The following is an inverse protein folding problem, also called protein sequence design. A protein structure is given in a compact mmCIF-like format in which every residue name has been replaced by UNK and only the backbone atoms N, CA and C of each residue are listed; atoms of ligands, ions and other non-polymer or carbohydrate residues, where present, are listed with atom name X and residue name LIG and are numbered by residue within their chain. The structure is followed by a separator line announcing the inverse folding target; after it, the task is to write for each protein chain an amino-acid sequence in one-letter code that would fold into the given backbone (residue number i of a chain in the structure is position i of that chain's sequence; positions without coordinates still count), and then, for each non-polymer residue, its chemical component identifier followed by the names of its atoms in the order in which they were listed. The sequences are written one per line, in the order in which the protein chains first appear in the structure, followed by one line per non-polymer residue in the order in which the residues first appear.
data_IF_264449931729
#
_entry.id   IF_264449931729
#
_cell.length_a   1.000
_cell.length_b   1.000
_cell.length_c   1.000
_cell.angle_alpha   90.00
_cell.angle_beta   90.00
_cell.angle_gamma   90.00
#
_symmetry.space_group_name_H-M   'P 1'
#
loop_
_entity.id
_entity.type
_entity.pdbx_description
1 polymer ?
#
# COMPACT_ATOMS: atom_id res chain seq x y z
N UNK A 1 7.31 12.71 -12.49
CA UNK A 1 7.07 11.86 -12.33
C UNK A 1 8.33 10.22 -11.50
N UNK A 2 8.69 10.65 -11.02
CA UNK A 2 9.76 9.42 -10.49
C UNK A 2 9.39 7.87 -10.47
N UNK A 3 9.35 6.83 -11.19
CA UNK A 3 8.83 5.83 -11.03
C UNK A 3 10.13 5.01 -10.43
N UNK A 4 10.08 4.68 -9.30
CA UNK A 4 11.01 3.43 -8.66
C UNK A 4 11.60 2.46 -9.36
N UNK A 5 11.68 2.34 -10.56
CA UNK A 5 11.96 0.89 -10.83
C UNK A 5 10.92 0.66 -11.93
N UNK A 6 11.87 -0.65 -12.63
CA UNK A 6 11.30 -1.42 -13.80
C UNK A 6 11.90 -2.81 -13.87
N UNK A 7 11.25 -3.49 -14.25
CA UNK A 7 11.46 -4.98 -14.04
C UNK A 7 10.92 -5.66 -15.27
N UNK A 8 12.11 -6.07 -16.00
CA UNK A 8 12.12 -7.31 -16.99
C UNK A 8 12.53 -7.92 -17.47
N UNK A 9 12.00 -9.38 -17.64
CA UNK A 9 12.91 -11.10 -18.01
C UNK A 9 13.74 -11.27 -16.74
N UNK A 10 13.10 -11.43 -15.69
CA UNK A 10 13.70 -12.27 -14.90
C UNK A 10 14.90 -10.85 -13.86
N UNK A 11 15.17 -9.52 -14.39
CA UNK A 11 15.98 -8.66 -13.65
C UNK A 11 15.01 -7.98 -12.78
N UNK A 12 15.49 -7.73 -12.07
CA UNK A 12 14.57 -6.13 -10.87
C UNK A 12 15.31 -5.11 -11.35
N UNK A 13 15.15 -4.04 -12.01
CA UNK A 13 16.05 -3.28 -12.44
C UNK A 13 15.48 -2.28 -11.12
N UNK A 14 16.08 -1.89 -9.94
CA UNK A 14 16.36 -1.17 -8.77
C UNK A 14 16.35 0.70 -9.81
N UNK A 15 15.64 1.43 -9.42
CA UNK A 15 16.47 2.76 -10.10
C UNK A 15 17.44 3.61 -8.86
N UNK A 16 18.35 4.11 -9.79
CA UNK A 16 20.10 4.69 -8.95
C UNK A 16 18.83 5.81 -7.78
N UNK A 17 17.65 6.02 -8.35
CA UNK A 17 16.87 6.94 -7.82
C UNK A 17 16.06 6.64 -5.98
N UNK A 18 15.97 5.15 -6.74
CA UNK A 18 15.58 4.60 -4.72
C UNK A 18 16.70 4.40 -4.54
N UNK A 19 18.31 4.64 -4.31
CA UNK A 19 19.30 4.30 -2.90
C UNK A 19 19.35 6.01 -3.18
N UNK A 20 18.45 7.10 -3.54
CA UNK A 20 18.53 8.21 -3.06
C UNK A 20 19.03 8.28 -1.44
N UNK A 21 19.61 9.35 -1.04
CA UNK A 21 19.33 9.75 0.46
C UNK A 21 17.73 10.10 0.88
N UNK A 22 17.34 10.64 -0.57
CA UNK A 22 15.90 11.19 -0.03
C UNK A 22 14.99 9.10 0.59
N UNK A 23 15.33 8.57 -0.25
CA UNK A 23 14.48 7.67 -0.55
C UNK A 23 14.55 6.57 0.44
N UNK A 24 15.92 6.06 0.83
CA UNK A 24 16.52 5.56 1.93
C UNK A 24 15.98 6.28 3.35
N UNK A 25 15.49 7.47 3.22
CA UNK A 25 15.07 8.00 4.56
C UNK A 25 13.50 8.24 4.68
N UNK A 26 12.71 7.45 3.69
CA UNK A 26 11.57 7.85 3.79
C UNK A 26 10.97 6.50 4.35
N UNK A 27 10.03 7.24 5.60
CA UNK A 27 9.46 6.50 6.79
C UNK A 27 8.26 5.87 6.10
N UNK A 28 7.69 6.27 5.22
CA UNK A 28 6.23 6.13 4.44
C UNK A 28 6.54 4.47 4.16
N UNK A 29 7.72 4.66 3.60
CA UNK A 29 8.12 3.17 2.93
C UNK A 29 8.96 2.33 4.18
N UNK A 30 9.20 2.24 5.40
CA UNK A 30 9.50 1.71 6.11
C UNK A 30 10.59 2.48 7.02
N UNK A 31 11.09 1.48 8.75
CA UNK A 31 11.56 2.23 9.19
C UNK A 31 13.19 2.40 8.93
N UNK A 32 13.39 2.07 7.83
CA UNK A 32 15.14 2.35 7.55
C UNK A 32 15.36 2.21 5.89
N UNK A 33 16.51 2.31 5.33
CA UNK A 33 17.16 1.73 4.42
C UNK A 33 17.08 0.67 3.47
N UNK A 34 16.82 -0.33 4.58
CA UNK A 34 17.19 -1.49 4.13
C UNK A 34 15.64 -1.98 3.96
N UNK A 35 14.84 -1.29 4.53
CA UNK A 35 12.92 -2.01 4.59
C UNK A 35 12.39 -1.05 2.84
N UNK A 36 12.88 0.13 2.71
CA UNK A 36 12.98 0.68 1.58
C UNK A 36 13.22 -0.15 0.32
N UNK A 37 14.58 -1.02 0.77
CA UNK A 37 15.15 -1.54 -0.18
C UNK A 37 14.11 -2.90 -0.64
N UNK A 38 13.21 -3.83 0.35
CA UNK A 38 12.62 -4.74 0.84
C UNK A 38 11.30 -4.36 0.22
N UNK A 39 10.63 -3.12 -0.06
CA UNK A 39 9.27 -2.27 -0.47
C UNK A 39 9.77 -2.38 -2.03
N UNK A 40 10.73 -2.01 -2.58
CA UNK A 40 10.88 -1.83 -3.80
C UNK A 40 10.93 -3.22 -4.26
N UNK A 41 11.73 -4.54 -3.27
CA UNK A 41 11.81 -5.78 -3.86
C UNK A 41 10.33 -6.52 -3.94
N UNK A 42 9.40 -6.00 -2.80
CA UNK A 42 8.43 -6.46 -3.14
C UNK A 42 7.27 -6.19 -4.19
N UNK A 43 7.56 -4.79 -5.01
CA UNK A 43 6.64 -4.61 -5.90
C UNK A 43 7.25 -5.31 -7.67
N UNK A 44 8.03 -6.46 -7.15
CA UNK A 44 8.18 -7.34 -8.24
C UNK A 44 7.24 -8.44 -8.06
N UNK A 45 6.10 -8.33 -6.87
CA UNK A 45 5.11 -8.88 -6.92
C UNK A 45 3.69 -8.39 -7.01
N UNK A 46 3.70 -7.08 -6.46
CA UNK A 46 2.60 -6.30 -6.34
C UNK A 46 3.18 -5.33 -7.27
N UNK A 47 2.74 -5.16 -8.91
CA UNK A 47 2.95 -3.79 -9.38
C UNK A 47 3.27 -4.46 -10.77
N UNK A 48 4.65 -4.94 -11.03
CA UNK A 48 5.38 -5.89 -11.53
C UNK A 48 4.61 -7.14 -12.15
N UNK A 49 4.63 -7.92 -11.51
CA UNK A 49 3.87 -9.22 -11.29
C UNK A 49 2.52 -9.36 -11.31
N UNK A 50 1.53 -8.15 -10.88
CA UNK A 50 0.47 -7.87 -10.60
C UNK A 50 -0.13 -6.61 -10.96
N UNK A 51 -0.09 -5.89 -12.21
CA UNK A 51 -0.78 -4.47 -12.46
C UNK A 51 -2.11 -4.29 -11.60
N UNK A 52 -2.78 -3.51 -10.83
CA UNK A 52 -3.61 -2.45 -10.14
C UNK A 52 -4.17 -1.60 -11.05
N UNK A 53 -5.56 -1.95 -10.63
CA UNK A 53 -6.53 -1.05 -11.56
C UNK A 53 -6.84 0.38 -10.35
N UNK A 54 -7.72 1.37 -10.99
CA UNK A 54 -7.47 2.73 -10.81
C UNK A 54 -8.06 3.02 -9.32
N UNK A 55 -8.41 2.04 -8.29
CA UNK A 55 -9.56 2.30 -7.64
C UNK A 55 -8.83 3.01 -6.57
N UNK A 56 -8.95 4.14 -6.02
CA UNK A 56 -8.29 5.12 -4.64
C UNK A 56 -9.10 4.25 -3.25
N UNK A 57 -8.57 3.77 -2.51
CA UNK A 57 -6.82 3.65 -2.37
C UNK A 57 -6.17 2.02 -2.38
N UNK A 58 -6.99 1.21 -2.66
CA UNK A 58 -6.58 0.15 -3.56
C UNK A 58 -5.30 0.64 -4.73
N UNK A 59 -4.33 0.33 -4.16
CA UNK A 59 -2.74 -0.15 -4.91
C UNK A 59 -2.07 -1.20 -5.27
N UNK A 60 -0.77 -1.23 -5.96
CA UNK A 60 -0.01 -2.10 -5.73
C UNK A 60 1.01 -1.08 -3.85
N UNK A 61 1.15 -0.14 -4.23
CA UNK A 61 1.87 0.41 -2.54
C UNK A 61 1.01 0.17 -1.45
N UNK A 62 -0.37 -0.17 -1.14
CA UNK A 62 -0.80 -0.78 -0.25
C UNK A 62 -0.99 -2.38 0.18
N UNK A 63 -0.51 -2.76 -0.62
CA UNK A 63 -0.27 -4.41 -0.89
C UNK A 63 1.49 -4.55 -0.51
N UNK A 64 2.45 -3.82 -1.08
CA UNK A 64 3.59 -3.63 -0.86
C UNK A 64 4.35 -3.19 0.34
N UNK A 65 3.56 -2.17 0.70
CA UNK A 65 3.41 -1.77 2.26
C UNK A 65 3.16 -3.34 3.21
N UNK A 66 2.20 -3.19 2.96
CA UNK A 66 1.19 -4.61 3.89
C UNK A 66 2.70 -6.37 4.01
N UNK A 67 2.97 -6.30 2.58
CA UNK A 67 4.03 -7.39 2.99
C UNK A 67 5.37 -6.62 3.30
N UNK A 68 5.68 -5.66 2.97
CA UNK A 68 6.82 -5.40 3.56
C UNK A 68 6.93 -5.29 5.05
N UNK A 69 5.80 -4.41 5.36
CA UNK A 69 5.43 -5.02 7.19
C UNK A 69 5.82 -6.66 8.05
N UNK A 70 4.92 -7.50 6.79
CA UNK A 70 5.37 -9.19 7.58
C UNK A 70 6.40 -9.20 7.03
N UNK A 71 7.23 -8.98 6.13
CA UNK A 71 8.84 -9.41 6.06
C UNK A 71 9.43 -8.54 7.51
N UNK A 72 9.35 -7.57 7.77
CA UNK A 72 9.89 -6.43 9.07
C UNK A 72 9.92 -7.16 10.23
N UNK A 73 8.39 -7.71 10.10
CA UNK A 73 7.78 -8.85 11.59
C UNK A 73 8.93 -9.87 11.72
N UNK A 74 8.74 -10.36 10.41
CA UNK A 74 9.35 -11.71 10.28
C UNK A 74 11.31 -11.70 10.71
N UNK A 75 11.92 -10.48 9.92
CA UNK A 75 13.12 -10.35 10.35
C UNK A 75 13.44 -9.85 11.92
N UNK A 76 12.80 -8.55 12.34
CA UNK A 76 12.87 -7.78 13.31
C UNK A 76 11.46 -8.15 14.80
N UNK A 77 10.71 -8.75 14.62
CA UNK A 77 9.46 -9.15 15.45
C UNK A 77 8.89 -8.41 15.53
N UNK A 78 7.90 -8.59 16.03
CA UNK A 78 6.42 -8.06 16.20
C UNK A 78 6.17 -6.89 16.80
N UNK A 79 6.80 -6.73 17.92
CA UNK A 79 6.89 -5.21 18.70
C UNK A 79 7.42 -3.73 17.59
N UNK A 80 8.41 -4.77 16.59
CA UNK A 80 9.37 -3.84 16.08
C UNK A 80 8.29 -3.28 14.82
N UNK A 81 7.51 -4.16 14.36
CA UNK A 81 6.77 -4.09 13.18
C UNK A 81 5.52 -3.38 13.53
N UNK A 82 4.90 -3.54 14.92
CA UNK A 82 4.01 -2.89 15.28
C UNK A 82 4.17 -1.27 15.39
N UNK A 83 5.48 -1.09 16.07
CA UNK A 83 5.70 -0.31 16.22
C UNK A 83 5.93 0.84 15.40
N UNK A 84 6.78 0.13 13.95
CA UNK A 84 7.38 1.23 12.88
C UNK A 84 6.14 1.02 11.87
N UNK A 85 5.21 0.27 11.90
CA UNK A 85 4.23 0.30 10.54
C UNK A 85 3.47 0.32 11.17
N UNK A 86 2.40 -0.32 12.04
CA UNK A 86 0.85 -0.42 12.08
C UNK A 86 0.51 0.91 12.80
N UNK A 87 1.33 0.89 13.93
CA UNK A 87 1.20 2.65 14.72
C UNK A 87 1.24 3.77 13.93
N UNK A 88 2.32 3.87 13.21
CA UNK A 88 2.47 4.94 11.90
C UNK A 88 1.24 5.14 11.21
N UNK A 89 0.95 3.97 10.44
CA UNK A 89 -0.46 3.97 9.47
C UNK A 89 -1.59 4.19 10.12
N UNK A 90 -1.70 4.00 11.98
CA UNK A 90 -3.29 4.52 12.70
C UNK A 90 -2.85 5.86 13.47
N UNK A 91 -1.49 6.49 13.13
CA UNK A 91 -1.46 7.44 13.52
C UNK A 91 -1.86 8.21 12.57
N UNK A 92 -1.34 7.61 11.29
CA UNK A 92 -1.82 8.77 9.79
C UNK A 92 -3.03 8.75 9.29
N UNK A 93 -4.00 7.67 9.86
CA UNK A 93 -5.18 7.92 9.54
C UNK A 93 -6.14 8.63 10.41
N UNK A 94 -5.62 8.33 11.22
CA UNK A 94 -6.29 9.23 12.60
C UNK A 94 -6.34 10.91 11.96
N UNK A 95 -4.75 11.38 11.87
CA UNK A 95 -4.56 12.66 11.13
C UNK A 95 -5.39 12.65 9.79
N UNK A 96 -5.54 11.90 8.88
CA UNK A 96 -6.56 12.05 8.19
C UNK A 96 -7.93 12.60 8.21
N UNK A 97 -8.28 11.71 9.04
CA UNK A 97 -9.64 11.67 9.42
C UNK A 97 -10.22 13.09 10.02
N UNK A 98 -9.32 13.92 10.70
CA UNK A 98 -9.07 15.11 11.44
C UNK A 98 -8.57 16.17 10.78
N UNK A 99 -7.62 15.71 9.32
CA UNK A 99 -7.47 16.98 8.49
C UNK A 99 -8.79 18.02 7.93
N UNK A 100 -8.16 19.22 7.86
CA UNK A 100 -9.61 20.03 7.45
C UNK A 100 -10.45 19.62 6.02
N UNK A 101 -9.46 19.59 5.38
CA UNK A 101 -9.87 19.74 3.31
C UNK A 101 -10.99 18.28 3.82
N UNK A 102 -10.41 16.95 4.16
CA UNK A 102 -10.86 15.66 4.37
C UNK A 102 -12.59 16.19 4.56
N UNK A 103 -12.25 16.82 5.75
CA UNK A 103 -13.62 17.25 6.63
C UNK A 103 -14.78 18.02 5.88
N UNK A 104 -14.04 18.97 5.15
CA UNK A 104 -14.12 20.26 4.48
C UNK A 104 -13.85 20.71 2.93
N UNK A 105 -14.57 19.31 2.00
CA UNK A 105 -13.61 19.27 0.87
C UNK A 105 -14.18 20.57 -0.07
N UNK A 106 -15.42 21.17 0.58
CA UNK A 106 -15.97 22.65 -0.22
C UNK A 106 -14.73 23.58 0.13
N UNK A 107 -13.78 23.59 0.84
CA UNK A 107 -12.76 24.24 0.73
C UNK A 107 -11.67 24.04 0.03
N UNK A 108 -11.20 22.79 -0.38
CA UNK A 108 -10.20 22.27 -1.05
C UNK A 108 -10.92 22.39 -2.61
N UNK A 109 -12.22 22.43 -2.85
CA UNK A 109 -12.21 22.78 -3.95
C UNK A 109 -12.13 24.26 -4.41
N UNK A 110 -12.38 25.31 -3.36
CA UNK A 110 -11.85 26.55 -3.64
C UNK A 110 -10.60 27.32 -3.71
N UNK A 111 -9.55 26.46 -3.92
CA UNK A 111 -8.13 26.31 -3.52
C UNK A 111 -7.67 26.85 -4.95
N UNK A 112 -6.87 27.14 -5.47
CA UNK A 112 -6.12 27.43 -6.83
C UNK A 112 -5.52 25.62 -7.06
N UNK A 113 -5.81 25.43 -8.72
CA UNK A 113 -5.33 24.37 -9.09
C UNK A 113 -4.46 23.73 -8.50
N UNK A 114 -2.95 24.35 -8.61
CA UNK A 114 -1.97 23.74 -8.14
C UNK A 114 -1.78 23.55 -6.50
N UNK A 115 -2.37 24.17 -5.71
CA UNK A 115 -2.74 23.82 -4.18
C UNK A 115 -3.49 22.80 -3.79
N UNK A 116 -4.66 22.81 -4.50
CA UNK A 116 -5.63 21.86 -4.43
C UNK A 116 -4.99 20.31 -4.91
N UNK A 117 -4.23 19.89 -5.98
CA UNK A 117 -3.68 19.40 -6.49
C UNK A 117 -2.44 18.67 -5.75
N UNK A 118 -1.77 19.59 -4.83
CA UNK A 118 -0.78 19.44 -4.59
C UNK A 118 -1.17 18.59 -2.80
N UNK A 119 -2.60 19.11 -2.19
CA UNK A 119 -2.93 18.29 -1.19
C UNK A 119 -3.45 17.50 -1.01
N UNK A 120 -4.62 17.39 -2.26
CA UNK A 120 -4.82 15.89 -3.07
C UNK A 120 -4.22 14.91 -2.83
N UNK A 121 -2.98 15.28 -3.81
CA UNK A 121 -2.16 14.30 -4.15
C UNK A 121 -1.22 13.74 -2.54
N UNK A 122 -1.25 14.65 -1.66
CA UNK A 122 -0.69 14.43 -0.51
C UNK A 122 -1.95 13.08 0.38
N UNK A 123 -3.18 13.58 0.04
CA UNK A 123 -4.30 12.91 0.88
C UNK A 123 -4.20 11.18 0.20
N UNK A 124 -4.46 11.14 -1.08
CA UNK A 124 -3.95 10.19 -2.02
C UNK A 124 -2.70 9.25 -1.65
N UNK A 125 -1.79 9.91 -1.70
CA UNK A 125 -0.61 9.12 -1.06
C UNK A 125 -0.62 8.25 0.29
N UNK A 126 -1.07 9.37 1.28
CA UNK A 126 -1.47 8.47 2.66
C UNK A 126 -1.84 7.07 2.76
N UNK A 127 -3.24 7.52 1.88
CA UNK A 127 -4.05 6.67 1.82
C UNK A 127 -3.73 5.07 1.42
N UNK A 128 -3.21 5.29 0.38
CA UNK A 128 -2.22 3.83 -0.25
C UNK A 128 -1.43 3.64 0.58
N UNK A 129 -0.25 4.10 1.39
CA UNK A 129 0.52 3.86 2.26
C UNK A 129 0.20 3.31 3.19
N UNK A 130 -1.26 3.63 3.72
CA UNK A 130 -1.37 4.00 5.14
C UNK A 130 -2.41 3.13 5.60
N UNK A 131 -3.81 4.30 4.44
CA UNK A 131 -4.73 3.27 5.09
C UNK A 131 -5.08 1.97 4.53
N UNK A 132 -4.55 2.00 3.37
CA UNK A 132 -5.17 0.34 2.27
C UNK A 132 -3.79 -0.44 3.09
N UNK A 133 -2.86 -0.59 3.75
CA UNK A 133 -2.75 -1.83 4.82
C UNK A 133 -3.24 -1.78 6.00
N UNK A 134 -3.81 -1.11 6.32
CA UNK A 134 -4.19 -1.44 7.62
C UNK A 134 -5.46 -1.93 6.99
N UNK A 135 -6.54 -1.61 6.12
CA UNK A 135 -7.42 -2.21 5.57
C UNK A 135 -6.95 -3.82 5.16
N UNK A 136 -6.05 -3.85 4.81
CA UNK A 136 -5.84 -5.01 4.37
C UNK A 136 -5.25 -5.95 6.12
N UNK A 137 -4.50 -5.59 6.65
CA UNK A 137 -4.40 -6.07 8.06
C UNK A 137 -5.60 -6.14 8.58
N UNK A 138 -6.95 -5.59 8.55
CA UNK A 138 -8.22 -5.94 9.17
C UNK A 138 -8.30 -7.02 8.19
N UNK A 139 -8.34 -6.82 7.34
CA UNK A 139 -9.02 -8.21 6.39
C UNK A 139 -7.85 -9.64 6.54
N UNK A 140 -6.95 -9.77 7.05
CA UNK A 140 -5.73 -10.49 7.45
C UNK A 140 -6.39 -11.52 8.72
N UNK A 141 -7.03 -10.38 9.75
CA UNK A 141 -7.57 -10.98 11.22
C UNK A 141 -9.05 -11.41 11.04
N UNK A 142 -9.52 -10.98 9.80
CA UNK A 142 -11.03 -11.50 10.00
C UNK A 142 -11.22 -12.66 8.70
N UNK A 143 -10.24 -13.14 7.71
CA UNK A 143 -10.13 -14.09 6.91
C UNK A 143 -9.13 -15.41 7.97
N UNK A 144 -9.00 -14.83 9.24
CA UNK A 144 -7.98 -16.19 10.33
C UNK A 144 -6.65 -15.74 11.21
N UNK A 145 -6.12 -14.75 9.86
CA UNK A 145 -5.29 -14.38 10.69
C UNK A 145 -3.37 -14.85 9.94
N UNK A 146 -2.46 -14.50 9.52
CA UNK A 146 -1.70 -14.36 8.56
C UNK A 146 -1.62 -15.97 7.18
N UNK A 147 -1.43 -16.55 7.88
CA UNK A 147 -1.39 -17.68 7.27
C UNK A 147 -2.64 -18.03 6.19
N UNK A 148 -3.84 -17.95 6.68
CA UNK A 148 -4.81 -17.55 5.71
C UNK A 148 -4.90 -16.59 4.47
N UNK A 149 -4.23 -15.10 4.95
CA UNK A 149 -4.12 -14.54 3.93
C UNK A 149 -2.73 -14.80 2.79
N UNK A 150 -1.98 -15.27 3.58
CA UNK A 150 -0.86 -15.71 2.95
C UNK A 150 -1.07 -16.63 1.79
N UNK A 151 -2.21 -17.92 1.82
CA UNK A 151 -2.72 -18.43 0.99
C UNK A 151 -3.56 -17.84 0.06
N UNK A 152 -4.42 -16.98 0.34
CA UNK A 152 -4.96 -15.90 -0.23
C UNK A 152 -4.28 -15.23 -1.66
N UNK A 153 -3.34 -14.52 -0.95
CA UNK A 153 -2.44 -13.79 -1.59
C UNK A 153 -1.75 -14.63 -2.68
N UNK A 154 -1.57 -15.56 -2.18
CA UNK A 154 -0.95 -16.83 -3.29
C UNK A 154 -1.83 -16.91 -4.29
N UNK A 155 -2.89 -17.02 -3.72
CA UNK A 155 -4.19 -17.35 -5.09
C UNK A 155 -4.30 -16.18 -5.75
N UNK A 156 -4.00 -14.93 -5.21
CA UNK A 156 -4.46 -13.64 -6.08
C UNK A 156 -3.64 -13.58 -7.07
N UNK A 157 -1.99 -13.76 -6.63
CA UNK A 157 -0.81 -13.45 -7.58
C UNK A 157 -0.88 -14.07 -8.82
N UNK A 158 -1.51 -16.02 -8.55
CA UNK A 158 -1.43 -16.82 -9.85
C UNK A 158 -2.75 -16.62 -10.69
N UNK A 159 -3.45 -15.80 -10.18
CA UNK A 159 -4.85 -16.00 -10.45
C UNK A 159 -4.88 -15.84 -12.35
N UNK A 160 -5.82 -16.44 -13.04
CA UNK A 160 -5.80 -16.60 -14.39
C UNK A 160 -6.31 -14.81 -15.00
N UNK A 161 -5.29 -14.34 -15.73
CA UNK A 161 -5.45 -12.84 -16.00
C UNK A 161 -6.16 -13.02 -17.28
N UNK A 162 -7.20 -11.66 -17.25
CA UNK A 162 -8.15 -11.50 -18.25
C UNK A 162 -7.12 -10.67 -19.10
N UNK A 163 -6.77 -11.37 -20.57
CA UNK A 163 -6.00 -10.43 -21.49
C UNK A 163 -6.46 -8.70 -22.04
N UNK A 164 -8.24 -8.62 -22.05
CA UNK A 164 -8.56 -7.20 -21.53
C UNK A 164 -8.36 -6.59 -20.61
N UNK A 165 -8.24 -6.88 -19.52
CA UNK A 165 -8.43 -6.06 -18.11
C UNK A 165 -7.62 -7.15 -17.16
N UNK A 166 -6.08 -7.45 -17.07
CA UNK A 166 -5.41 -8.03 -16.75
C UNK A 166 -4.74 -7.36 -14.92
N UNK A 167 -5.74 -6.17 -14.46
CA UNK A 167 -5.56 -5.62 -13.29
C UNK A 167 -6.01 -6.34 -12.16
N UNK A 168 -5.48 -6.19 -11.21
CA UNK A 168 -6.06 -6.99 -9.91
C UNK A 168 -7.09 -5.71 -9.34
N UNK A 169 -8.52 -6.13 -9.42
CA UNK A 169 -9.27 -5.01 -8.96
C UNK A 169 -9.21 -5.45 -7.22
N UNK A 170 -9.92 -3.99 -6.71
CA UNK A 170 -10.40 -4.14 -5.39
C UNK A 170 -11.05 -5.36 -4.78
N UNK A 171 -12.24 -5.45 -5.91
CA UNK A 171 -13.31 -6.62 -5.68
C UNK A 171 -12.79 -7.87 -5.71
N UNK A 172 -11.86 -7.98 -6.53
CA UNK A 172 -11.53 -9.41 -6.73
C UNK A 172 -10.51 -9.66 -5.46
N UNK A 173 -9.47 -8.85 -4.42
CA UNK A 173 -9.24 -9.09 -3.22
C UNK A 173 -10.24 -8.92 -2.09
N UNK A 174 -11.65 -8.47 -2.29
CA UNK A 174 -12.52 -8.64 -1.08
C UNK A 174 -13.21 -10.41 -1.88
N UNK A 175 -13.23 -10.78 -3.08
CA UNK A 175 -14.02 -11.95 -3.12
C UNK A 175 -13.38 -12.86 -2.92
N UNK A 176 -11.84 -12.78 -3.16
CA UNK A 176 -10.94 -13.95 -2.45
C UNK A 176 -11.12 -14.09 -0.85
N UNK A 177 -11.00 -12.91 -0.07
CA UNK A 177 -11.38 -12.82 1.64
C UNK A 177 -12.69 -13.22 1.47
N UNK A 178 -13.58 -13.15 1.38
CA UNK A 178 -15.07 -13.54 1.33
C UNK A 178 -15.80 -12.14 2.04
N UNK A 179 -15.25 -11.11 1.63
CA UNK A 179 -15.43 -9.63 2.76
C UNK A 179 -16.30 -8.64 1.59
N UNK A 180 -17.01 -7.66 2.24
CA UNK A 180 -17.49 -6.37 1.23
C UNK A 180 -16.92 -5.03 1.72
N UNK A 181 -16.56 -4.12 1.18
CA UNK A 181 -16.13 -2.69 1.56
C UNK A 181 -16.37 -2.36 3.19
N UNK A 182 -17.51 -2.86 3.24
CA UNK A 182 -17.60 -2.69 4.44
C UNK A 182 -17.44 -2.95 6.30
N UNK A 183 -16.69 -4.42 5.92
CA UNK A 183 -16.08 -5.09 6.61
C UNK A 183 -14.82 -4.23 7.06
N UNK A 184 -14.26 -3.72 6.02
CA UNK A 184 -12.72 -2.77 6.07
C UNK A 184 -12.91 -1.42 6.50
N UNK A 185 -14.21 -1.15 6.93
CA UNK A 185 -14.32 0.01 7.41
C UNK A 185 -12.88 0.60 8.60
N UNK A 186 -12.24 1.47 8.67
CA UNK A 186 -11.63 1.30 10.15
C UNK A 186 -12.37 2.32 10.86
N UNK A 187 -12.22 2.19 11.94
CA UNK A 187 -13.31 2.70 12.71
C UNK A 187 -12.04 3.63 13.82
#
# INVERSE_FOLDING_TARGET
MAGGGYAGDGASLLDEADFTAHNLGDADKGGGAAEVMIHELVHQWWGLGNMFDTADPWSAEGLTCYTTYRIAKELYGEDYAREHYVNQWRAEVEDYYLNFYVRRPEYLEALPEAERLAISNSLSGMRRYSEMPLKILKAEELVGGEAAMDELLHGLFNRELDPMYPYLTYQEFLDACGLTEEDLTLD
#
